data_IF_620762144507
#
_entry.id   IF_620762144507
#
_cell.length_a   1.000
_cell.length_b   1.000
_cell.length_c   1.000
_cell.angle_alpha   90.00
_cell.angle_beta   90.00
_cell.angle_gamma   90.00
#
_symmetry.space_group_name_H-M   'P 1'
#
loop_
_entity.id
_entity.type
_entity.pdbx_description
1 polymer ?
#
# COMPACT_ATOMS: atom_id res chain seq x y z
N UNK A 1 -10.88 -10.38 -25.40
CA UNK A 1 -10.54 -8.98 -25.11
C UNK A 1 -9.06 -8.78 -24.67
N UNK A 2 -8.20 -8.80 -24.59
CA UNK A 2 -6.99 -9.15 -24.11
C UNK A 2 -6.79 -7.60 -23.81
N UNK A 3 -6.52 -6.89 -22.54
CA UNK A 3 -6.30 -5.75 -22.09
C UNK A 3 -4.72 -5.47 -21.77
N UNK A 4 -4.04 -5.06 -22.90
CA UNK A 4 -2.91 -4.67 -22.88
C UNK A 4 -2.22 -3.59 -22.03
N UNK A 5 -2.02 -4.73 -21.24
CA UNK A 5 -1.38 -3.64 -19.93
C UNK A 5 -0.15 -3.16 -20.01
N UNK A 6 0.09 -1.99 -21.09
CA UNK A 6 1.06 -1.20 -21.17
C UNK A 6 1.03 0.58 -20.15
N UNK A 7 2.12 0.08 -19.41
CA UNK A 7 2.66 1.36 -18.29
C UNK A 7 3.26 1.95 -18.86
N UNK A 8 2.88 2.61 -20.20
CA UNK A 8 3.51 3.72 -21.23
C UNK A 8 3.13 4.89 -20.13
N UNK A 9 3.67 5.96 -19.65
CA UNK A 9 3.76 7.41 -19.40
C UNK A 9 3.15 7.34 -17.85
N UNK A 10 3.69 6.78 -17.11
CA UNK A 10 3.56 6.89 -15.80
C UNK A 10 5.12 6.87 -15.41
N UNK A 11 5.49 8.28 -14.65
CA UNK A 11 7.00 8.71 -13.68
C UNK A 11 6.55 7.57 -12.69
N UNK A 12 8.00 6.73 -12.48
CA UNK A 12 7.90 5.98 -10.60
C UNK A 12 8.25 6.98 -10.05
N UNK A 13 7.77 6.59 -8.72
CA UNK A 13 7.62 7.14 -7.52
C UNK A 13 9.36 7.69 -7.38
N UNK A 14 9.01 9.15 -6.67
CA UNK A 14 10.21 9.39 -6.42
C UNK A 14 11.43 8.49 -5.65
N UNK A 15 12.99 8.20 -5.82
CA UNK A 15 13.53 7.33 -5.10
C UNK A 15 13.00 8.24 -3.54
N UNK A 16 12.83 7.52 -2.29
CA UNK A 16 13.54 7.81 -1.13
C UNK A 16 14.26 8.83 -0.81
N UNK A 17 14.00 9.61 -0.19
CA UNK A 17 15.02 10.46 0.73
C UNK A 17 16.41 10.32 1.07
N UNK A 18 17.71 10.22 0.80
CA UNK A 18 18.64 9.15 1.53
C UNK A 18 18.83 9.66 2.87
N UNK A 19 18.62 10.25 4.10
CA UNK A 19 19.32 10.15 5.37
C UNK A 19 18.78 9.04 6.52
N UNK A 20 19.43 9.20 7.07
CA UNK A 20 19.47 8.41 8.64
C UNK A 20 18.81 9.47 9.71
N UNK A 21 17.78 8.17 9.88
CA UNK A 21 16.94 8.84 11.40
C UNK A 21 17.28 7.62 12.18
N UNK A 22 17.88 7.60 13.36
CA UNK A 22 17.81 6.53 14.41
C UNK A 22 16.82 5.97 15.14
N UNK A 23 17.33 4.51 15.90
CA UNK A 23 16.10 3.66 16.20
C UNK A 23 14.66 4.59 16.87
N UNK A 24 13.71 3.79 16.33
CA UNK A 24 12.68 3.17 17.31
C UNK A 24 12.38 1.44 16.69
N UNK A 25 12.50 0.52 17.47
CA UNK A 25 12.12 -0.62 17.31
C UNK A 25 10.74 -0.56 17.66
N UNK A 26 9.63 -0.95 16.53
CA UNK A 26 8.17 -0.74 16.64
C UNK A 26 8.09 -2.30 16.60
N UNK A 27 7.58 -2.76 17.64
CA UNK A 27 6.82 -4.55 17.54
C UNK A 27 6.11 -4.76 17.09
N UNK A 28 5.49 -4.55 15.28
CA UNK A 28 4.50 -4.46 15.03
C UNK A 28 5.21 -6.18 14.34
N UNK A 29 4.12 -6.85 14.22
CA UNK A 29 4.68 -8.37 13.68
C UNK A 29 4.74 -8.51 11.75
N UNK A 30 6.30 -7.75 11.50
CA UNK A 30 6.53 -6.76 10.49
C UNK A 30 6.82 -8.79 9.41
N UNK A 31 5.87 -8.98 8.56
CA UNK A 31 6.02 -9.75 7.55
C UNK A 31 7.22 -9.54 6.65
N UNK A 32 8.25 -10.51 7.48
CA UNK A 32 9.51 -10.35 6.44
C UNK A 32 9.32 -10.52 4.94
N UNK A 33 9.47 -9.40 4.22
CA UNK A 33 9.92 -9.72 3.15
C UNK A 33 11.73 -9.87 2.82
N UNK A 34 11.43 -10.64 1.74
CA UNK A 34 12.69 -11.82 1.75
C UNK A 34 13.02 -11.24 -0.14
N UNK A 35 14.42 -11.25 -0.31
CA UNK A 35 14.43 -11.39 -1.78
C UNK A 35 14.04 -12.74 -2.71
N UNK A 36 13.38 -12.59 -3.98
CA UNK A 36 12.53 -13.54 -4.38
C UNK A 36 11.29 -13.59 -4.31
N UNK A 37 10.64 -12.76 -3.02
CA UNK A 37 9.29 -12.35 -2.71
C UNK A 37 8.70 -12.28 -3.85
N UNK A 38 7.18 -12.41 -4.43
CA UNK A 38 6.03 -11.84 -5.31
C UNK A 38 5.32 -11.20 -4.05
N UNK A 39 5.34 -10.01 -4.56
CA UNK A 39 4.68 -8.79 -4.17
C UNK A 39 3.50 -7.96 -4.65
N UNK A 40 2.69 -7.39 -4.57
CA UNK A 40 1.43 -6.35 -4.39
C UNK A 40 2.37 -5.13 -4.49
N UNK A 41 3.05 -4.03 -5.06
CA UNK A 41 3.49 -3.01 -4.39
C UNK A 41 2.64 -1.56 -5.15
N UNK A 42 2.64 -0.95 -4.09
CA UNK A 42 1.67 0.35 -4.45
C UNK A 42 2.21 1.78 -5.11
N UNK A 43 1.71 2.26 -6.17
CA UNK A 43 2.06 2.91 -7.12
C UNK A 43 1.82 4.46 -6.43
N UNK A 44 2.06 5.83 -6.95
CA UNK A 44 1.77 7.03 -7.17
C UNK A 44 0.47 7.12 -7.64
N UNK A 45 -0.47 6.26 -8.35
CA UNK A 45 -1.73 6.41 -9.21
C UNK A 45 -2.23 6.16 -8.23
N UNK A 46 -1.89 5.09 -6.95
CA UNK A 46 -2.34 4.95 -5.80
C UNK A 46 -3.34 2.72 -6.23
N UNK A 47 -2.32 2.59 -7.23
CA UNK A 47 -2.83 1.28 -7.99
C UNK A 47 -1.73 0.11 -7.31
N UNK A 48 -2.14 -0.81 -7.54
CA UNK A 48 -1.18 -1.83 -6.97
C UNK A 48 -0.71 -2.65 -7.88
N UNK A 49 0.66 -3.59 -7.94
CA UNK A 49 0.97 -3.97 -9.09
C UNK A 49 1.99 -5.09 -8.68
N UNK A 50 1.98 -6.12 -9.25
CA UNK A 50 2.51 -7.66 -8.88
C UNK A 50 4.20 -7.25 -9.53
N UNK A 51 5.19 -7.55 -8.53
CA UNK A 51 6.59 -7.70 -8.87
C UNK A 51 7.09 -8.50 -7.85
N UNK A 52 8.13 -8.54 -8.49
CA UNK A 52 9.65 -9.94 -7.66
C UNK A 52 10.38 -8.68 -6.69
N UNK A 53 10.77 -9.25 -5.84
CA UNK A 53 11.44 -8.27 -5.00
C UNK A 53 13.38 -9.04 -4.94
N UNK A 54 13.88 -8.20 -5.67
CA UNK A 54 15.17 -7.98 -6.02
C UNK A 54 16.49 -8.00 -4.85
N UNK A 55 15.86 -6.66 -3.92
CA UNK A 55 16.75 -6.46 -2.50
C UNK A 55 15.83 -6.22 -2.06
N UNK A 56 16.69 -5.94 -0.36
CA UNK A 56 16.47 -5.75 0.54
C UNK A 56 17.30 -4.57 1.46
N UNK A 57 16.90 -2.98 1.57
CA UNK A 57 17.07 -2.41 2.38
C UNK A 57 16.98 -1.94 3.49
N UNK A 58 17.14 -3.29 4.72
CA UNK A 58 16.50 -3.00 6.07
C UNK A 58 16.77 -1.58 6.78
N UNK A 59 18.00 -0.33 6.32
CA UNK A 59 18.43 0.78 7.03
C UNK A 59 17.13 1.47 6.62
N UNK A 60 16.99 1.44 4.73
CA UNK A 60 16.31 2.70 4.41
C UNK A 60 14.62 2.21 4.19
N UNK A 61 14.13 0.96 4.81
CA UNK A 61 13.32 0.24 4.85
C UNK A 61 12.33 0.36 3.32
N UNK A 62 12.69 0.06 2.35
CA UNK A 62 12.44 -0.26 0.85
C UNK A 62 13.30 -1.74 0.06
N UNK A 63 12.66 -1.69 -0.72
CA UNK A 63 13.24 -3.31 -1.49
C UNK A 63 13.33 -2.72 -3.26
N UNK A 64 14.30 -3.16 -3.65
CA UNK A 64 14.26 -3.33 -5.18
C UNK A 64 13.21 -4.20 -5.78
N UNK A 65 12.10 -3.88 -5.85
CA UNK A 65 10.86 -4.45 -6.92
C UNK A 65 11.10 -4.58 -8.42
N UNK A 66 11.38 -5.57 -8.99
CA UNK A 66 11.22 -5.86 -10.64
C UNK A 66 9.66 -5.88 -11.05
N UNK A 67 9.19 -5.40 -11.93
CA UNK A 67 7.41 -5.57 -12.29
C UNK A 67 7.80 -6.18 -13.39
N UNK A 68 5.86 -6.61 -13.49
CA UNK A 68 5.67 -7.68 -14.88
C UNK A 68 6.33 -7.10 -16.51
N UNK A 69 6.58 -5.66 -16.39
CA UNK A 69 7.55 -4.57 -17.62
C UNK A 69 8.32 -5.04 -17.52
N UNK A 70 9.45 -5.46 -16.51
CA UNK A 70 11.09 -5.65 -16.34
C UNK A 70 11.78 -4.18 -15.91
N UNK A 71 10.68 -3.16 -15.33
CA UNK A 71 11.07 -2.25 -14.43
C UNK A 71 11.51 -2.10 -13.36
N UNK A 72 12.44 -1.97 -12.89
CA UNK A 72 13.12 -2.08 -11.58
C UNK A 72 13.16 -0.61 -10.65
N UNK A 73 12.07 -0.81 -9.74
CA UNK A 73 12.42 0.46 -8.40
C UNK A 73 12.33 0.04 -7.20
N UNK A 74 12.79 1.29 -6.40
CA UNK A 74 12.88 1.12 -4.93
C UNK A 74 12.05 1.39 -4.55
N UNK A 75 10.48 0.76 -3.85
CA UNK A 75 9.01 0.72 -3.08
C UNK A 75 9.72 0.84 -1.97
N UNK A 76 9.13 1.69 -1.05
CA UNK A 76 9.30 1.77 0.78
C UNK A 76 8.38 0.20 1.13
N UNK A 77 8.83 -0.15 2.19
CA UNK A 77 8.26 -1.13 2.63
C UNK A 77 6.72 -1.90 3.13
N UNK A 78 6.21 0.25 3.68
CA UNK A 78 4.89 0.71 3.77
C UNK A 78 3.99 0.13 2.98
N UNK A 79 4.63 0.13 0.96
CA UNK A 79 3.80 -0.11 0.42
C UNK A 79 3.73 -1.15 -0.37
N UNK A 80 4.44 -2.22 0.29
CA UNK A 80 4.63 -3.52 -0.39
C UNK A 80 3.87 -4.08 0.49
N UNK A 81 3.02 -5.31 -0.26
CA UNK A 81 1.84 -6.11 0.11
C UNK A 81 2.35 -7.95 -0.02
N UNK A 82 2.76 -8.55 0.98
CA UNK A 82 3.47 -9.40 0.34
C UNK A 82 2.01 -10.54 -0.17
N UNK A 83 2.42 -11.31 -1.01
CA UNK A 83 1.07 -12.34 -1.88
C UNK A 83 1.76 -13.31 -1.04
N UNK A 84 1.31 -13.65 0.00
CA UNK A 84 1.54 -15.35 0.52
C UNK A 84 0.77 -16.22 -0.42
N UNK A 85 1.54 -17.00 -1.64
CA UNK A 85 1.08 -17.88 -2.30
C UNK A 85 -0.07 -19.23 -2.53
N UNK A 86 -0.58 -19.19 -0.75
CA UNK A 86 -1.36 -20.26 -0.43
C UNK A 86 -2.74 -20.36 -0.12
N UNK A 87 -3.55 -18.94 -0.82
CA UNK A 87 -4.67 -18.66 -0.49
C UNK A 87 -5.21 -17.79 -1.33
N UNK A 88 -5.86 -17.99 -2.75
CA UNK A 88 -7.33 -17.00 -3.08
C UNK A 88 -8.10 -17.20 -2.75
N UNK A 89 -7.77 -17.63 -1.17
CA UNK A 89 -8.77 -17.36 -0.09
C UNK A 89 -8.19 -16.06 0.86
N UNK A 90 -8.99 -15.20 1.32
CA UNK A 90 -8.34 -14.21 1.83
C UNK A 90 -7.96 -14.56 3.33
N UNK A 91 -6.27 -15.35 3.54
CA UNK A 91 -5.73 -15.17 4.70
C UNK A 91 -6.59 -13.81 5.17
N UNK A 92 -6.59 -14.17 6.56
CA UNK A 92 -7.04 -13.20 7.76
C UNK A 92 -5.61 -13.01 8.03
N UNK A 93 -5.54 -11.67 7.62
CA UNK A 93 -4.48 -10.53 8.14
C UNK A 93 -5.33 -10.82 9.64
N UNK A 94 -5.19 -10.62 10.75
CA UNK A 94 -6.21 -10.73 12.07
C UNK A 94 -5.55 -9.61 12.78
N UNK A 95 -6.21 -8.72 12.33
CA UNK A 95 -6.27 -7.31 12.81
C UNK A 95 -6.86 -7.38 14.54
N UNK A 96 -6.33 -6.95 15.21
CA UNK A 96 -6.77 -6.67 16.66
C UNK A 96 -7.85 -5.40 16.25
N UNK A 97 -8.86 -5.27 16.45
CA UNK A 97 -10.16 -4.30 16.41
C UNK A 97 -9.04 -2.65 16.36
N UNK A 98 -8.79 -2.52 17.34
CA UNK A 98 -7.93 -0.94 17.40
C UNK A 98 -6.94 -0.86 16.25
N UNK A 99 -6.60 -1.79 15.89
CA UNK A 99 -5.21 -1.50 14.95
C UNK A 99 -5.34 -1.24 13.45
N UNK A 100 -7.44 -1.51 13.42
CA UNK A 100 -7.59 -1.05 11.81
C UNK A 100 -8.01 0.30 11.79
N UNK A 101 -7.55 0.88 10.70
CA UNK A 101 -8.26 1.94 10.37
C UNK A 101 -9.81 1.94 9.32
N UNK A 102 -10.93 2.52 9.69
CA UNK A 102 -11.83 2.35 11.46
C UNK A 102 -11.56 1.23 11.71
N UNK A 103 -11.67 1.43 13.37
CA UNK A 103 -11.71 0.18 14.29
C UNK A 103 -12.37 -0.72 13.62
N UNK A 104 -12.43 -1.94 13.95
CA UNK A 104 -13.27 -2.88 13.67
C UNK A 104 -14.23 -2.97 14.60
N UNK A 105 -15.54 -2.96 14.40
CA UNK A 105 -17.13 -3.08 15.21
C UNK A 105 -16.77 -4.89 15.83
N UNK A 106 -17.12 -5.13 16.80
CA UNK A 106 -17.31 -6.32 17.71
C UNK A 106 -17.99 -7.16 16.79
N UNK A 107 -19.25 -6.29 16.61
CA UNK A 107 -20.32 -6.78 15.62
C UNK A 107 -20.20 -7.68 14.39
N UNK A 108 -18.90 -6.86 13.52
CA UNK A 108 -18.97 -6.80 12.41
C UNK A 108 -19.15 -9.02 12.01
N UNK A 109 -19.86 -9.58 11.38
CA UNK A 109 -19.49 -10.76 10.76
C UNK A 109 -18.03 -11.11 10.33
N UNK A 110 -17.44 -11.75 11.06
CA UNK A 110 -16.27 -11.94 10.31
C UNK A 110 -16.42 -12.99 9.53
N UNK A 111 -16.79 -13.52 8.66
CA UNK A 111 -17.05 -14.33 7.42
C UNK A 111 -17.46 -13.18 6.77
N UNK A 112 -17.98 -11.97 6.85
CA UNK A 112 -18.35 -10.51 5.66
C UNK A 112 -17.11 -9.51 5.59
N UNK A 113 -15.95 -9.57 6.81
CA UNK A 113 -15.37 -7.87 7.11
C UNK A 113 -14.32 -8.36 5.59
N UNK A 114 -13.84 -7.32 5.36
CA UNK A 114 -13.29 -7.28 4.76
C UNK A 114 -12.39 -5.90 5.26
N UNK A 115 -10.54 -6.06 5.02
CA UNK A 115 -9.69 -5.19 5.25
C UNK A 115 -9.85 -4.56 4.59
N UNK A 116 -9.33 -2.86 4.78
CA UNK A 116 -8.74 -1.67 4.32
C UNK A 116 -8.24 -1.87 3.09
N UNK A 117 -6.95 -2.84 3.42
CA UNK A 117 -6.23 -3.04 1.91
C UNK A 117 -7.04 -3.37 0.69
N UNK A 118 -7.48 -4.76 1.24
CA UNK A 118 -8.20 -5.00 0.18
C UNK A 118 -9.86 -4.92 -0.21
N UNK A 119 -10.18 -3.97 0.30
CA UNK A 119 -11.12 -3.00 -0.06
C UNK A 119 -10.57 -1.80 -1.58
N UNK A 120 -9.43 -1.11 -0.90
CA UNK A 120 -8.81 -0.44 -1.85
C UNK A 120 -8.47 -1.27 -2.79
N UNK A 121 -7.54 -2.01 -2.76
CA UNK A 121 -6.74 -2.91 -3.95
C UNK A 121 -8.59 -3.61 -5.26
N UNK A 122 -9.52 -3.41 -4.17
CA UNK A 122 -10.67 -3.92 -5.34
C UNK A 122 -11.49 -2.84 -6.24
N UNK A 123 -11.70 -1.56 -4.90
CA UNK A 123 -12.59 -0.52 -5.63
C UNK A 123 -11.42 0.07 -6.29
N UNK A 124 -10.15 0.45 -6.34
CA UNK A 124 -9.86 1.25 -7.03
C UNK A 124 -9.45 1.16 -8.24
N UNK A 125 -9.43 2.23 -9.36
CA UNK A 125 -9.24 1.61 -10.69
C UNK A 125 -8.79 3.06 -11.55
N UNK A 126 -8.14 2.79 -12.56
CA UNK A 126 -7.45 3.83 -13.48
C UNK A 126 -8.99 4.42 -14.19
N UNK A 127 -8.96 5.93 -13.89
CA UNK A 127 -10.05 7.00 -14.07
C UNK A 127 -10.91 6.60 -12.94
N UNK A 128 -11.06 6.31 -11.71
CA UNK A 128 -11.68 6.48 -10.55
C UNK A 128 -11.93 5.07 -10.11
N UNK A 129 -12.37 5.54 -8.79
CA UNK A 129 -12.66 4.24 -8.02
C UNK A 129 -14.42 4.23 -8.08
N UNK A 130 -14.24 2.55 -7.78
CA UNK A 130 -15.70 2.00 -7.94
C UNK A 130 -16.78 2.79 -7.29
N UNK A 131 -18.23 3.14 -7.93
CA UNK A 131 -19.48 4.35 -7.77
C UNK A 131 -20.62 3.54 -6.79
N UNK A 132 -20.54 1.89 -7.24
CA UNK A 132 -21.84 1.35 -7.12
C UNK A 132 -21.44 -0.12 -6.26
N UNK A 133 -22.16 -0.59 -5.84
CA UNK A 133 -21.90 -2.38 -5.07
C UNK A 133 -21.45 -2.24 -3.68
N UNK A 134 -20.88 -3.19 -2.82
CA UNK A 134 -20.50 -3.59 -1.67
C UNK A 134 -19.28 -2.64 -1.45
N UNK A 135 -18.40 -3.16 -2.38
CA UNK A 135 -16.62 -2.13 -2.38
C UNK A 135 -16.58 -0.92 -2.57
N UNK A 136 -17.93 0.03 -3.21
CA UNK A 136 -17.91 1.03 -2.81
C UNK A 136 -18.31 1.51 -1.85
N UNK A 137 -19.55 0.93 -1.62
CA UNK A 137 -20.04 1.58 -0.07
C UNK A 137 -18.62 0.99 1.14
N UNK A 138 -17.53 0.17 1.25
CA UNK A 138 -16.78 0.21 2.13
C UNK A 138 -15.59 0.75 1.96
N UNK A 139 -15.87 1.34 0.67
CA UNK A 139 -14.61 2.05 0.50
C UNK A 139 -14.92 3.81 0.94
N UNK A 140 -16.03 3.97 0.59
CA UNK A 140 -16.52 5.19 1.22
C UNK A 140 -16.47 5.56 2.64
N UNK A 141 -16.48 3.98 3.48
CA UNK A 141 -16.48 4.36 4.77
C UNK A 141 -15.24 4.30 5.20
N UNK A 142 -14.41 3.79 4.84
CA UNK A 142 -13.08 3.53 5.04
C UNK A 142 -12.13 5.12 5.08
N UNK A 143 -12.64 5.97 3.82
CA UNK A 143 -12.32 6.92 3.73
C UNK A 143 -12.74 8.13 4.46
N UNK A 144 -13.64 8.09 5.47
CA UNK A 144 -13.92 8.63 6.96
C UNK A 144 -12.51 8.76 7.68
N UNK A 145 -11.96 8.17 7.52
CA UNK A 145 -10.53 8.20 8.55
C UNK A 145 -9.24 7.68 7.95
N UNK A 146 -7.98 8.55 8.09
CA UNK A 146 -7.04 8.68 7.35
C UNK A 146 -5.95 7.25 8.28
N UNK A 147 -5.36 6.55 7.61
CA UNK A 147 -4.63 5.46 8.13
C UNK A 147 -3.26 6.09 9.34
N UNK A 148 -3.33 7.84 8.90
CA UNK A 148 -1.99 8.08 9.42
C UNK A 148 -2.45 9.71 10.04
N UNK A 149 -1.88 10.18 10.77
CA UNK A 149 -1.78 11.53 11.27
C UNK A 149 -1.44 12.59 9.90
N UNK A 150 -2.02 13.72 9.72
CA UNK A 150 -1.71 14.83 9.27
C UNK A 150 -0.27 15.95 9.69
N UNK A 151 -0.54 15.94 10.86
CA UNK A 151 -0.19 16.87 11.66
C UNK A 151 1.27 15.72 11.79
N UNK A 152 2.10 14.66 11.37
CA UNK A 152 3.25 13.95 11.28
C UNK A 152 3.92 13.67 10.32
N UNK A 153 3.08 14.43 9.20
CA UNK A 153 4.00 14.66 7.62
C UNK A 153 4.68 15.76 7.81
N UNK A 154 5.76 15.69 7.29
CA UNK A 154 7.00 17.03 7.14
C UNK A 154 6.91 17.35 5.89
N UNK A 155 6.48 18.27 5.30
CA UNK A 155 5.83 19.34 4.09
C UNK A 155 7.13 19.50 3.73
N UNK A 156 7.07 19.89 2.55
CA UNK A 156 8.42 20.90 2.21
C UNK A 156 7.72 22.28 2.26
N UNK A 157 8.08 23.46 1.71
CA UNK A 157 7.92 25.08 2.08
C UNK A 157 6.83 25.08 1.35
N UNK A 158 6.56 24.55 0.00
CA UNK A 158 5.22 24.84 -1.06
C UNK A 158 4.15 23.49 -0.85
N UNK A 159 3.85 23.04 0.43
CA UNK A 159 3.12 21.93 0.38
C UNK A 159 2.81 20.81 -0.49
N UNK A 160 3.80 20.47 -1.44
CA UNK A 160 3.38 19.66 -2.77
C UNK A 160 4.32 18.34 -1.88
N UNK A 161 5.33 17.95 -1.40
CA UNK A 161 5.71 16.79 -0.93
C UNK A 161 5.87 16.52 0.02
N UNK A 162 5.83 15.40 0.50
CA UNK A 162 6.00 15.35 2.33
C UNK A 162 7.58 14.14 2.88
N UNK A 163 7.99 14.43 3.50
CA UNK A 163 9.10 13.08 3.35
C UNK A 163 9.04 11.59 3.65
N UNK A 164 7.52 11.29 4.65
CA UNK A 164 7.13 10.15 4.46
C UNK A 164 6.34 9.37 2.93
N UNK A 165 6.79 10.24 2.15
CA UNK A 165 5.46 9.75 0.97
C UNK A 165 3.85 9.22 1.30
N UNK A 166 3.48 9.96 2.16
CA UNK A 166 2.56 9.46 2.70
C UNK A 166 0.99 10.59 2.42
N UNK A 167 0.24 10.16 1.36
CA UNK A 167 -0.72 10.91 0.64
C UNK A 167 -1.99 9.95 0.31
N UNK A 168 -3.30 10.69 0.10
CA UNK A 168 -4.16 10.41 0.34
C UNK A 168 -5.08 9.33 0.97
N UNK A 169 -6.12 9.02 0.93
CA UNK A 169 -6.41 8.13 1.70
C UNK A 169 -6.37 6.26 2.02
N UNK A 170 -5.31 5.90 0.84
CA UNK A 170 -4.19 4.79 0.39
C UNK A 170 -2.98 4.70 1.62
N UNK A 171 -2.76 5.95 1.92
CA UNK A 171 -1.53 6.42 2.77
C UNK A 171 -0.21 6.13 1.68
N UNK A 172 -0.50 6.10 0.03
CA UNK A 172 0.61 5.78 -0.53
C UNK A 172 1.14 6.37 -1.02
N UNK A 173 2.52 6.58 -2.09
CA UNK A 173 2.90 7.67 -2.64
C UNK A 173 2.24 8.46 -3.50
N UNK A 174 2.83 9.83 -3.80
CA UNK A 174 2.37 10.24 -4.80
C UNK A 174 3.20 11.37 -5.38
N UNK A 175 3.04 12.13 -6.75
CA UNK A 175 3.97 13.52 -6.91
C UNK A 175 3.45 14.60 -6.68
#
# INVERSE_FOLDING_TARGET
>A
RDGDMTKRHQSPPPSPPLLLADGLTDTHTHTHTHTGDDVLARWSDGLLYLGNVKRVDGVKQCCLVRFEDNSEFWVLRKDIHSCKKNSLSPSPVSYHPECHTPTIEPEADSDSWICRQCVFAVATKRGGALKRGRFARLMQFMKLRLPYQLSSLDWDPQHLTNQQQCYCYCAGPGE
#
